data_IF_817990171720
#
_entry.id   IF_817990171720
#
_cell.length_a   1.000
_cell.length_b   1.000
_cell.length_c   1.000
_cell.angle_alpha   90.00
_cell.angle_beta   90.00
_cell.angle_gamma   90.00
#
_symmetry.space_group_name_H-M   'P 1'
#
loop_
_entity.id
_entity.type
_entity.pdbx_description
1 polymer ?
#
# COMPACT_ATOMS: atom_id res chain seq x y z
N UNK A 1 -20.71 2.26 -6.06
CA UNK A 1 -20.11 2.46 -4.32
C UNK A 1 -19.16 3.89 -4.47
N UNK A 2 -19.44 4.84 -4.01
CA UNK A 2 -18.65 6.23 -3.75
C UNK A 2 -16.95 6.30 -3.37
N UNK A 3 -16.20 6.81 -4.00
CA UNK A 3 -14.94 6.95 -3.08
C UNK A 3 -14.84 6.69 -2.18
N UNK A 4 -15.51 7.71 -1.24
CA UNK A 4 -15.46 7.30 0.30
C UNK A 4 -15.47 6.30 0.72
N UNK A 5 -17.11 5.37 0.44
CA UNK A 5 -17.03 3.95 1.00
C UNK A 5 -16.10 3.22 1.08
N UNK A 6 -15.16 3.24 -0.55
CA UNK A 6 -14.24 2.75 -0.27
C UNK A 6 -12.98 2.61 0.53
N UNK A 7 -12.17 3.74 0.73
CA UNK A 7 -11.65 4.39 1.83
C UNK A 7 -11.98 4.10 2.78
N UNK A 8 -13.42 4.20 3.33
CA UNK A 8 -13.47 3.68 4.78
C UNK A 8 -13.47 2.33 5.02
N UNK A 9 -14.04 1.45 3.82
CA UNK A 9 -13.72 -0.15 3.90
C UNK A 9 -12.02 -0.46 3.69
N UNK A 10 -11.49 -0.02 2.95
CA UNK A 10 -9.77 -0.16 2.79
C UNK A 10 -9.35 0.19 4.59
N UNK A 11 -9.72 1.11 4.99
CA UNK A 11 -9.34 1.52 6.20
C UNK A 11 -9.62 0.18 7.29
N UNK A 12 -10.74 -0.08 7.26
CA UNK A 12 -11.46 -1.15 8.05
C UNK A 12 -10.52 -2.42 7.95
N UNK A 13 -10.37 -2.90 6.72
CA UNK A 13 -9.89 -3.71 6.41
C UNK A 13 -8.61 -4.07 6.77
N UNK A 14 -7.75 -2.52 7.06
CA UNK A 14 -6.66 -2.66 7.44
C UNK A 14 -6.68 -2.88 8.79
N UNK A 15 -7.63 -2.21 9.27
CA UNK A 15 -7.23 -2.35 11.01
C UNK A 15 -7.62 -3.70 11.44
N UNK A 16 -8.62 -4.71 10.27
CA UNK A 16 -9.25 -5.84 10.81
C UNK A 16 -7.78 -6.57 10.64
N UNK A 17 -7.05 -6.42 9.75
CA UNK A 17 -5.73 -7.21 9.54
C UNK A 17 -4.51 -7.36 10.40
N UNK A 18 -4.74 -5.74 10.78
CA UNK A 18 -3.45 -5.68 11.56
C UNK A 18 -3.77 -6.30 13.16
N UNK A 19 -4.79 -6.34 13.35
CA UNK A 19 -5.98 -6.91 14.73
C UNK A 19 -5.49 -8.50 14.81
N UNK A 20 -5.11 -8.77 13.65
CA UNK A 20 -5.30 -10.20 13.43
C UNK A 20 -4.18 -10.64 13.45
N UNK A 21 -3.36 -10.14 12.67
CA UNK A 21 -1.71 -9.98 12.98
C UNK A 21 -1.35 -10.01 14.52
N UNK A 22 -1.62 -9.27 14.66
CA UNK A 22 -1.41 -8.70 16.20
C UNK A 22 -2.05 -9.99 17.16
N UNK A 23 -3.03 -9.89 17.46
CA UNK A 23 -3.59 -11.65 18.25
C UNK A 23 -2.89 -12.66 17.58
N UNK A 24 -2.58 -13.07 16.53
CA UNK A 24 -2.09 -14.25 15.89
C UNK A 24 -0.54 -14.07 16.72
N UNK A 25 0.36 -13.20 16.86
CA UNK A 25 1.52 -12.84 17.69
C UNK A 25 1.68 -12.47 18.97
N UNK A 26 0.63 -12.48 19.85
CA UNK A 26 -0.02 -12.28 21.15
C UNK A 26 0.88 -11.55 21.37
N UNK A 27 1.35 -10.09 20.60
CA UNK A 27 1.69 -8.93 20.45
C UNK A 27 0.66 -8.23 21.04
N UNK A 28 0.97 -7.12 21.91
CA UNK A 28 0.40 -6.01 22.37
C UNK A 28 0.64 -4.69 21.54
N UNK A 29 0.28 -3.90 20.51
CA UNK A 29 0.78 -2.46 19.99
C UNK A 29 1.41 -1.88 21.03
N UNK A 30 2.99 -1.91 20.82
CA UNK A 30 3.90 -0.62 21.14
C UNK A 30 3.52 0.53 20.06
N UNK A 31 2.97 1.62 21.24
CA UNK A 31 3.04 2.92 20.20
C UNK A 31 4.17 3.41 21.16
N UNK A 32 5.13 3.53 21.47
CA UNK A 32 6.15 4.15 22.23
C UNK A 32 6.91 4.16 21.64
N UNK A 33 7.20 3.37 20.54
CA UNK A 33 8.34 3.65 19.11
C UNK A 33 8.84 4.69 18.71
N UNK A 34 7.52 5.55 18.87
CA UNK A 34 7.17 6.62 17.52
C UNK A 34 8.00 7.60 18.64
N UNK A 35 7.94 7.62 19.92
CA UNK A 35 8.56 8.63 21.14
C UNK A 35 9.55 8.33 20.95
N UNK A 36 10.75 7.42 20.80
CA UNK A 36 11.83 6.82 21.09
C UNK A 36 12.38 7.03 19.88
N UNK A 37 11.73 7.00 18.40
CA UNK A 37 12.96 7.31 17.45
C UNK A 37 11.65 8.16 16.39
N UNK A 38 11.72 9.25 16.72
CA UNK A 38 10.73 9.95 16.32
C UNK A 38 11.04 10.84 14.71
N UNK A 39 12.19 10.45 14.01
CA UNK A 39 12.82 10.63 13.08
C UNK A 39 12.73 9.74 12.00
N UNK A 40 13.01 8.50 12.46
CA UNK A 40 12.91 7.41 11.91
C UNK A 40 10.86 7.22 11.98
N UNK A 41 9.68 7.25 12.54
CA UNK A 41 9.00 7.44 12.50
C UNK A 41 8.26 8.26 11.79
N UNK A 42 8.77 9.31 11.45
CA UNK A 42 8.56 10.75 10.58
C UNK A 42 8.87 10.25 9.22
N UNK A 43 9.95 9.57 9.15
CA UNK A 43 10.38 8.95 7.93
C UNK A 43 9.62 7.79 7.50
N UNK A 44 9.24 6.89 7.65
CA UNK A 44 8.49 5.45 7.84
C UNK A 44 6.89 5.62 8.25
N UNK A 45 6.41 6.49 8.48
CA UNK A 45 4.80 6.72 8.26
C UNK A 45 4.29 7.94 7.43
N UNK A 46 5.21 8.85 7.09
CA UNK A 46 4.88 9.90 6.28
C UNK A 46 5.40 10.25 5.02
N UNK A 47 7.12 10.34 5.44
CA UNK A 47 7.88 10.44 4.64
C UNK A 47 8.06 9.23 3.10
N UNK A 48 8.51 8.05 3.35
CA UNK A 48 7.98 7.08 2.74
C UNK A 48 6.98 6.09 1.86
N UNK A 49 5.67 6.76 3.06
CA UNK A 49 4.62 6.67 2.15
C UNK A 49 4.34 7.78 0.94
N UNK A 50 4.71 8.85 1.14
CA UNK A 50 4.52 10.03 0.31
C UNK A 50 5.51 9.63 -1.08
N UNK A 51 6.33 9.72 -0.98
CA UNK A 51 7.41 9.13 -1.91
C UNK A 51 7.03 7.91 -2.90
N UNK A 52 6.92 7.19 -2.23
CA UNK A 52 6.43 5.91 -2.63
C UNK A 52 4.53 5.86 -3.52
N UNK A 53 3.92 6.35 -2.68
CA UNK A 53 2.54 6.75 -3.63
C UNK A 53 2.59 7.56 -4.42
N UNK A 54 3.61 8.64 -4.86
CA UNK A 54 3.93 9.57 -5.73
C UNK A 54 4.75 8.94 -7.17
N UNK A 55 5.19 8.04 -6.37
CA UNK A 55 6.21 7.40 -7.40
C UNK A 55 4.89 6.05 -8.37
N UNK A 56 4.82 5.27 -7.24
CA UNK A 56 3.52 3.85 -8.10
C UNK A 56 2.38 4.25 -8.06
N UNK A 57 1.84 5.26 -7.72
CA UNK A 57 0.55 5.35 -7.91
C UNK A 57 -0.19 6.91 -8.47
N UNK A 58 1.22 7.63 -8.52
CA UNK A 58 1.34 9.18 -9.13
C UNK A 58 1.78 8.61 -10.68
N UNK A 59 3.30 8.88 -10.78
CA UNK A 59 3.59 8.84 -11.99
C UNK A 59 3.97 6.92 -12.89
N UNK A 60 4.49 6.23 -12.23
CA UNK A 60 4.37 4.97 -12.80
C UNK A 60 3.06 4.62 -13.17
N UNK A 61 1.91 4.54 -12.42
CA UNK A 61 0.72 3.93 -12.69
C UNK A 61 0.01 4.57 -13.86
N UNK A 62 0.07 6.02 -13.68
CA UNK A 62 -0.87 7.11 -14.82
C UNK A 62 0.11 6.57 -15.77
N UNK A 63 1.77 5.82 -16.14
CA UNK A 63 2.18 6.19 -17.36
C UNK A 63 1.88 5.21 -17.82
N UNK A 64 2.12 3.21 -17.10
CA UNK A 64 1.37 2.44 -17.45
C UNK A 64 0.59 1.87 -18.03
N UNK A 65 -1.27 2.90 -17.17
CA UNK A 65 -2.24 2.72 -17.55
C UNK A 65 -2.03 3.52 -19.04
N UNK A 66 -1.73 4.53 -19.27
CA UNK A 66 -1.97 5.46 -20.82
C UNK A 66 -0.55 4.07 -22.00
N UNK A 67 0.07 3.49 -21.05
CA UNK A 67 1.03 2.67 -22.68
C UNK A 67 -0.19 1.54 -22.72
N UNK A 68 -0.46 0.59 -21.59
CA UNK A 68 -1.82 -0.65 -21.78
C UNK A 68 -2.91 -0.18 -22.48
N UNK A 69 -3.37 1.12 -22.12
CA UNK A 69 -4.73 1.81 -22.96
C UNK A 69 -4.19 1.57 -24.55
N UNK A 70 -3.22 1.44 -25.07
CA UNK A 70 -3.14 1.69 -26.49
C UNK A 70 -3.12 0.13 -27.06
N UNK A 71 -3.32 -0.57 -26.30
CA UNK A 71 -2.72 -2.11 -26.53
C UNK A 71 -4.17 -3.03 -26.46
N UNK A 72 -4.50 -3.31 -27.41
CA UNK A 72 -5.65 -4.47 -27.15
C UNK A 72 -5.72 -5.62 -26.82
N UNK A 73 -4.75 -6.33 -26.28
CA UNK A 73 -4.04 -7.66 -25.51
C UNK A 73 -4.62 -6.79 -24.00
N UNK A 74 -4.43 -5.79 -24.01
CA UNK A 74 -4.35 -5.71 -22.68
C UNK A 74 -5.63 -4.93 -22.28
N UNK A 75 -6.33 -4.37 -22.28
CA UNK A 75 -7.87 -4.21 -22.68
C UNK A 75 -8.35 -5.81 -22.50
N UNK A 76 -8.02 -6.38 -22.87
CA UNK A 76 -8.70 -7.69 -23.05
C UNK A 76 -8.64 -8.71 -21.84
N UNK A 77 -7.01 -8.53 -21.56
CA UNK A 77 -6.75 -9.33 -19.99
C UNK A 77 -7.15 -8.80 -18.95
N UNK A 78 -7.80 -7.84 -18.53
CA UNK A 78 -8.52 -7.10 -17.62
C UNK A 78 -9.11 -7.95 -16.59
N UNK A 79 -8.38 -7.93 -15.57
CA UNK A 79 -8.80 -9.20 -14.52
C UNK A 79 -10.09 -8.53 -13.90
N UNK A 80 -11.69 -9.06 -13.72
CA UNK A 80 -12.64 -7.97 -13.54
C UNK A 80 -12.59 -6.83 -12.82
N UNK A 81 -11.78 -7.25 -11.73
CA UNK A 81 -11.77 -6.67 -10.29
C UNK A 81 -10.20 -5.63 -10.46
N UNK A 82 -8.93 -6.12 -10.86
CA UNK A 82 -7.67 -5.57 -10.68
C UNK A 82 -7.40 -5.60 -12.16
N UNK A 83 -7.20 -4.05 -12.56
CA UNK A 83 -6.55 -3.80 -14.06
C UNK A 83 -5.04 -4.41 -13.96
N UNK A 84 -4.85 -4.41 -15.34
CA UNK A 84 -3.11 -5.07 -15.59
C UNK A 84 -1.86 -4.01 -15.23
N UNK A 85 -2.44 -2.71 -15.31
CA UNK A 85 -1.40 -1.53 -15.04
C UNK A 85 -1.13 -1.37 -13.40
N UNK A 86 -2.11 -1.86 -12.64
CA UNK A 86 -2.40 -2.17 -11.21
C UNK A 86 -1.39 -3.21 -10.60
N UNK A 87 -1.82 -4.51 -11.66
CA UNK A 87 -1.11 -5.84 -11.45
C UNK A 87 0.88 -5.39 -11.40
N UNK A 88 0.68 -4.75 -12.44
CA UNK A 88 2.18 -4.56 -13.10
C UNK A 88 3.03 -3.55 -12.07
N UNK A 89 1.93 -2.73 -11.35
CA UNK A 89 2.72 -1.53 -10.64
C UNK A 89 2.92 -2.21 -9.36
N UNK A 90 2.08 -3.12 -8.75
CA UNK A 90 2.04 -3.80 -7.23
C UNK A 90 3.38 -5.20 -7.81
N UNK A 91 3.76 -5.88 -8.54
CA UNK A 91 5.13 -6.73 -9.16
C UNK A 91 6.00 -5.78 -8.83
N UNK A 92 5.93 -4.09 -9.51
CA UNK A 92 7.42 -3.71 -9.06
C UNK A 92 7.75 -2.92 -8.05
N UNK A 93 6.85 -3.10 -7.48
CA UNK A 93 6.52 -2.52 -5.87
C UNK A 93 6.83 -3.67 -4.72
N UNK A 94 6.37 -4.62 -5.07
CA UNK A 94 6.99 -6.17 -3.96
C UNK A 94 8.34 -6.31 -4.31
N UNK A 95 8.53 -6.27 -5.59
CA UNK A 95 10.05 -6.41 -6.09
C UNK A 95 11.11 -5.77 -5.34
N UNK A 96 10.83 -4.33 -5.67
CA UNK A 96 11.62 -3.48 -4.84
C UNK A 96 11.80 -3.69 -3.57
N UNK A 97 11.09 -4.12 -2.76
CA UNK A 97 10.69 -4.44 -1.44
C UNK A 97 11.49 -5.74 -0.83
N UNK A 98 11.32 -6.63 -1.84
CA UNK A 98 12.31 -7.95 -1.98
C UNK A 98 13.81 -7.65 -2.00
N UNK A 99 14.03 -6.72 -2.77
CA UNK A 99 15.66 -6.43 -3.26
C UNK A 99 15.90 -5.73 -1.93
N UNK A 100 15.27 -4.42 -1.75
CA UNK A 100 15.45 -3.79 -0.39
C UNK A 100 15.66 -4.20 1.32
N UNK A 101 14.57 -4.87 1.30
CA UNK A 101 14.11 -5.87 2.59
C UNK A 101 14.98 -7.57 2.52
N UNK A 102 13.86 -7.94 2.36
CA UNK A 102 13.60 -9.18 1.99
C UNK A 102 12.79 -10.03 1.34
N UNK A 103 12.72 -11.05 1.14
CA UNK A 103 11.30 -11.92 0.14
C UNK A 103 10.09 -12.19 0.98
N UNK A 104 10.05 -11.88 2.68
CA UNK A 104 8.64 -12.36 2.96
C UNK A 104 8.30 -10.61 3.19
N UNK A 105 8.89 -9.52 3.88
CA UNK A 105 7.92 -7.86 3.65
C UNK A 105 7.96 -8.18 2.27
N UNK A 106 8.42 -8.45 1.34
CA UNK A 106 8.05 -8.25 -0.21
C UNK A 106 6.76 -8.99 -0.29
N UNK A 107 6.99 -10.19 -0.28
CA UNK A 107 5.17 -10.67 -0.26
C UNK A 107 3.98 -10.35 0.72
N UNK A 108 4.13 -9.59 2.26
CA UNK A 108 3.14 -9.25 2.69
C UNK A 108 2.72 -7.71 2.22
N UNK A 109 3.73 -6.77 1.68
CA UNK A 109 3.30 -5.87 0.83
C UNK A 109 2.17 -6.08 -0.44
N UNK A 110 2.55 -7.28 -0.97
CA UNK A 110 1.80 -7.71 -1.78
C UNK A 110 -0.05 -6.89 -2.23
N UNK A 111 -0.97 -7.24 -1.09
CA UNK A 111 -2.25 -6.99 -0.87
C UNK A 111 -2.40 -5.92 -0.45
N UNK A 112 -1.60 -4.59 0.66
CA UNK A 112 -1.80 -3.45 0.67
C UNK A 112 -1.36 -2.77 -1.03
N UNK A 113 -0.49 -3.45 -1.59
CA UNK A 113 -0.08 -2.80 -2.82
C UNK A 113 -1.35 -2.68 -3.93
N UNK A 114 -1.95 -4.19 -4.10
CA UNK A 114 -3.08 -4.22 -5.09
C UNK A 114 -4.46 -3.58 -4.61
N UNK A 115 -4.87 -3.28 -3.12
CA UNK A 115 -5.64 -2.33 -2.52
C UNK A 115 -5.68 -1.03 -2.68
N UNK A 116 -4.61 -0.73 -2.60
CA UNK A 116 -3.99 0.77 -2.81
C UNK A 116 -4.34 1.53 -4.25
N UNK A 117 -3.82 0.30 -5.41
CA UNK A 117 -4.16 0.12 -6.67
C UNK A 117 -5.33 0.46 -7.25
N UNK A 118 -6.08 -0.45 -6.71
CA UNK A 118 -7.50 -0.72 -6.97
C UNK A 118 -8.15 0.88 -6.44
N UNK A 119 -7.85 1.46 -5.54
CA UNK A 119 -8.44 2.56 -4.95
C UNK A 119 -8.18 3.75 -5.76
N UNK A 120 -6.82 3.90 -6.61
CA UNK A 120 -6.47 4.36 -7.41
C UNK A 120 -7.08 3.87 -8.68
N UNK A 121 -7.60 3.12 -9.37
CA UNK A 121 -8.72 2.48 -10.18
C UNK A 121 -9.80 3.30 -10.61
N UNK A 122 -10.34 3.39 -8.92
CA UNK A 122 -11.37 3.91 -8.75
C UNK A 122 -11.75 5.52 -7.83
N UNK A 123 -10.50 6.23 -8.53
CA UNK A 123 -9.80 7.46 -8.64
C UNK A 123 -10.06 8.35 -7.33
N UNK A 124 -9.57 7.59 -6.54
CA UNK A 124 -9.31 7.69 -4.85
C UNK A 124 -7.83 8.97 -5.30
N UNK A 125 -8.02 9.98 -4.78
CA UNK A 125 -6.75 10.86 -4.49
C UNK A 125 -5.57 10.12 -4.32
N UNK A 126 -4.60 10.64 -4.51
CA UNK A 126 -3.69 10.50 -4.22
C UNK A 126 -2.92 11.12 -2.80
N UNK A 127 -3.46 12.00 -2.96
CA UNK A 127 -3.59 12.58 -1.12
C UNK A 127 -3.79 11.28 0.12
N UNK A 128 -5.56 10.70 -0.60
CA UNK A 128 -6.07 9.44 0.45
C UNK A 128 -5.05 8.64 0.59
N UNK A 129 -4.07 8.09 -0.80
CA UNK A 129 -3.58 6.90 -0.75
C UNK A 129 -2.44 7.20 0.24
N UNK A 130 -1.55 8.11 0.09
CA UNK A 130 -0.68 8.35 1.28
C UNK A 130 -1.18 8.48 2.38
N UNK A 131 -2.06 8.80 2.78
CA UNK A 131 -2.58 9.18 4.43
C UNK A 131 -3.08 7.01 4.69
N UNK A 132 -3.87 6.78 3.90
CA UNK A 132 -3.86 5.07 4.21
C UNK A 132 -2.47 4.50 3.97
N UNK A 133 -1.68 4.42 3.36
CA UNK A 133 -0.42 3.98 3.45
C UNK A 133 0.01 4.37 4.61
N UNK A 134 0.22 5.52 4.95
CA UNK A 134 1.07 5.91 6.28
C UNK A 134 0.12 5.43 7.49
N UNK A 135 -0.95 5.42 7.43
CA UNK A 135 -2.16 4.54 8.80
C UNK A 135 -1.46 2.78 8.77
N UNK A 136 -1.03 2.27 7.47
CA UNK A 136 -0.95 0.95 7.50
C UNK A 136 0.59 0.72 8.14
N UNK A 137 1.53 1.80 7.74
CA UNK A 137 2.70 1.63 7.97
C UNK A 137 3.08 1.76 9.44
N UNK A 138 2.40 3.15 10.08
CA UNK A 138 2.43 3.30 11.72
C UNK A 138 1.48 1.79 12.44
N UNK A 139 0.37 1.42 12.17
CA UNK A 139 0.05 -0.14 12.60
C UNK A 139 0.83 -1.03 12.50
N UNK A 140 1.34 -1.00 11.19
CA UNK A 140 2.51 -2.21 11.26
C UNK A 140 3.89 -2.10 12.13
N UNK A 141 4.40 -1.13 12.42
CA UNK A 141 5.24 -0.60 13.28
C UNK A 141 5.04 -0.44 14.28
N UNK A 142 3.68 -0.73 15.12
CA UNK A 142 3.16 -0.20 16.10
C UNK A 142 3.39 -1.93 16.80
N UNK A 143 2.90 -2.92 15.70
CA UNK A 143 3.09 -4.72 15.69
C UNK A 143 4.69 -5.00 15.73
N UNK A 144 5.62 -4.70 15.04
CA UNK A 144 6.82 -5.17 14.41
C UNK A 144 7.62 -3.26 14.82
N UNK A 145 8.33 -3.37 15.94
CA UNK A 145 8.98 -2.45 15.99
C UNK A 145 9.94 -2.21 15.34
N UNK A 146 10.23 -1.00 14.42
CA UNK A 146 11.26 -0.70 13.93
C UNK A 146 12.77 -0.69 13.95
N UNK A 147 12.69 -1.29 15.03
CA UNK A 147 14.27 -1.41 15.55
C UNK A 147 15.42 -2.05 15.08
#
# INVERSE_FOLDING_TARGET
MTASLLTKSALMGAFLFLGAISVYKGAMPDLGWWLEAPLLGLTLVVIAPILEEWTFRGWLFDTLRAYFSRHDWASKAQFSVVSFHNLTTSALFVGLHIVMRDVQTGLLVLLPSLVLGLLRDRRVSLMSLMGIHGLWNFGWFAIYSPA
#
